data_IF_554006812106
#
_entry.id   IF_554006812106
#
_cell.length_a   1.000
_cell.length_b   1.000
_cell.length_c   1.000
_cell.angle_alpha   90.00
_cell.angle_beta   90.00
_cell.angle_gamma   90.00
#
_symmetry.space_group_name_H-M   'P 1'
#
loop_
_entity.id
_entity.type
_entity.pdbx_description
1 polymer ?
#
# COMPACT_ATOMS: atom_id res chain seq x y z
N UNK A 1 9.73 -20.42 -25.51
CA UNK A 1 10.75 -19.56 -24.21
C UNK A 1 10.10 -17.73 -24.62
N UNK A 2 10.38 -17.39 -25.36
CA UNK A 2 9.71 -15.97 -25.41
C UNK A 2 8.54 -15.59 -24.88
N UNK A 3 7.48 -16.52 -24.77
CA UNK A 3 5.97 -16.47 -24.51
C UNK A 3 5.96 -16.94 -23.25
N UNK A 4 6.66 -17.85 -22.91
CA UNK A 4 6.71 -18.23 -21.37
C UNK A 4 7.28 -16.68 -20.14
N UNK A 5 7.97 -15.84 -20.96
CA UNK A 5 8.63 -14.85 -20.11
C UNK A 5 7.73 -13.25 -20.41
N UNK A 6 7.09 -13.59 -21.38
CA UNK A 6 6.06 -12.67 -21.67
C UNK A 6 4.42 -13.11 -20.34
N UNK A 7 4.40 -14.38 -20.46
CA UNK A 7 3.13 -14.58 -19.76
C UNK A 7 3.79 -14.22 -17.67
N UNK A 8 5.30 -14.99 -17.52
CA UNK A 8 5.62 -14.52 -16.39
C UNK A 8 6.02 -13.09 -16.50
N UNK A 9 6.00 -12.23 -16.96
CA UNK A 9 5.92 -10.46 -16.82
C UNK A 9 4.69 -10.39 -16.58
N UNK A 10 2.99 -10.76 -17.42
CA UNK A 10 2.12 -10.53 -16.93
C UNK A 10 1.57 -10.71 -15.35
N UNK A 11 2.55 -12.15 -14.93
CA UNK A 11 1.95 -12.75 -13.96
C UNK A 11 2.94 -11.87 -12.58
N UNK A 12 4.08 -11.17 -12.87
CA UNK A 12 4.97 -10.68 -12.30
C UNK A 12 4.21 -9.24 -11.66
N UNK A 13 3.88 -8.43 -13.26
CA UNK A 13 3.27 -7.07 -12.82
C UNK A 13 1.97 -7.15 -12.11
N UNK A 14 1.06 -8.15 -12.70
CA UNK A 14 0.06 -8.53 -11.18
C UNK A 14 0.09 -9.03 -9.67
N UNK A 15 1.05 -9.57 -9.76
CA UNK A 15 1.33 -9.78 -8.15
C UNK A 15 2.42 -8.43 -7.70
N UNK A 16 2.85 -7.51 -8.45
CA UNK A 16 3.53 -6.40 -7.51
C UNK A 16 2.12 -5.35 -7.61
N UNK A 17 0.98 -5.59 -8.45
CA UNK A 17 -0.49 -4.77 -8.07
C UNK A 17 -1.33 -5.03 -7.09
N UNK A 18 -1.09 -6.77 -6.90
CA UNK A 18 -1.41 -7.65 -5.64
C UNK A 18 -1.31 -7.14 -4.02
N UNK A 19 0.69 -7.18 -4.05
CA UNK A 19 1.41 -6.60 -3.03
C UNK A 19 0.78 -4.61 -3.00
N UNK A 20 1.03 -4.52 -3.60
CA UNK A 20 0.71 -3.07 -3.15
C UNK A 20 -1.17 -2.38 -3.01
N UNK A 21 -1.92 -2.67 -3.95
CA UNK A 21 -3.60 -2.81 -3.64
C UNK A 21 -4.29 -3.13 -2.58
N UNK A 22 -3.57 -5.18 -2.57
CA UNK A 22 -4.41 -5.39 -1.70
C UNK A 22 -3.93 -5.80 -0.31
N UNK A 23 -2.56 -6.36 -0.18
CA UNK A 23 -1.61 -6.33 1.08
C UNK A 23 -1.42 -5.07 1.25
N UNK A 24 -0.67 -3.64 1.27
CA UNK A 24 -0.53 -2.39 1.06
C UNK A 24 0.71 -2.36 1.51
N UNK A 25 1.83 -3.21 1.03
CA UNK A 25 2.94 -3.22 0.62
C UNK A 25 3.71 -2.97 -0.22
N UNK A 26 4.91 -2.55 -0.17
CA UNK A 26 5.59 -2.46 -1.23
C UNK A 26 6.68 -3.14 -0.87
N UNK A 27 7.39 -3.98 -1.57
CA UNK A 27 8.47 -4.42 -1.64
C UNK A 27 9.84 -4.36 -1.62
N UNK A 28 10.68 -3.18 -2.36
CA UNK A 28 11.58 -2.22 -1.51
C UNK A 28 12.78 -3.17 -1.90
N UNK A 29 12.88 -4.21 -1.85
CA UNK A 29 14.27 -4.61 -2.89
C UNK A 29 13.60 -5.86 -4.25
N UNK A 30 12.77 -5.74 -4.70
CA UNK A 30 12.13 -6.24 -5.26
C UNK A 30 13.21 -6.47 -7.50
N UNK A 31 13.53 -7.42 -7.39
CA UNK A 31 14.88 -8.11 -8.15
C UNK A 31 15.03 -9.49 -8.82
N UNK A 32 15.09 -9.84 -9.45
CA UNK A 32 15.45 -11.32 -10.36
C UNK A 32 15.70 -12.05 -9.31
N UNK A 33 16.63 -11.94 -8.34
CA UNK A 33 17.10 -12.96 -7.12
C UNK A 33 16.15 -13.30 -6.22
N UNK A 34 15.00 -11.95 -5.79
CA UNK A 34 13.78 -12.30 -5.19
C UNK A 34 12.75 -12.76 -5.33
N UNK A 35 12.65 -13.77 -7.32
CA UNK A 35 11.60 -14.12 -7.73
C UNK A 35 12.18 -15.71 -7.98
N UNK A 36 11.36 -16.80 -7.70
CA UNK A 36 11.81 -17.59 -7.47
C UNK A 36 10.22 -18.53 -8.74
N UNK A 37 11.04 -19.05 -9.93
CA UNK A 37 10.30 -20.14 -10.38
C UNK A 37 9.95 -21.79 -10.69
N UNK A 38 8.88 -22.15 -10.12
CA UNK A 38 8.31 -22.68 -9.51
C UNK A 38 7.19 -23.55 -9.82
N UNK A 39 6.63 -24.69 -11.09
CA UNK A 39 5.69 -25.05 -11.53
C UNK A 39 4.77 -24.29 -12.65
N UNK A 40 5.97 -23.48 -13.38
CA UNK A 40 5.11 -22.67 -14.35
C UNK A 40 4.81 -21.40 -13.63
N UNK A 41 4.88 -20.97 -12.50
CA UNK A 41 4.55 -19.78 -11.88
C UNK A 41 5.82 -19.25 -11.09
N UNK A 42 5.41 -17.35 -10.62
CA UNK A 42 6.57 -16.65 -10.48
C UNK A 42 6.20 -16.46 -8.97
N UNK A 43 6.91 -16.64 -8.17
CA UNK A 43 6.84 -16.51 -6.77
C UNK A 43 7.51 -15.22 -5.99
N UNK A 44 7.15 -14.30 -5.52
CA UNK A 44 8.15 -13.14 -4.46
C UNK A 44 8.48 -13.76 -2.86
N UNK A 45 9.79 -13.92 -3.24
CA UNK A 45 10.32 -14.11 -1.44
C UNK A 45 11.06 -13.20 -0.83
N UNK A 46 11.06 -12.81 0.29
CA UNK A 46 12.32 -12.07 1.08
C UNK A 46 11.46 -10.82 1.33
N UNK A 47 10.10 -10.65 1.83
CA UNK A 47 9.53 -9.76 1.84
C UNK A 47 9.77 -9.41 3.26
N UNK A 48 10.51 -9.48 3.62
CA UNK A 48 11.14 -9.68 4.87
C UNK A 48 11.30 -7.59 5.59
N UNK A 49 11.97 -7.05 4.09
CA UNK A 49 12.02 -5.53 3.94
C UNK A 49 11.39 -5.04 3.66
N UNK A 50 10.21 -5.60 3.44
CA UNK A 50 9.10 -4.66 2.47
C UNK A 50 8.28 -4.09 3.69
N UNK A 51 8.15 -2.48 3.06
CA UNK A 51 7.54 -1.31 3.51
C UNK A 51 5.87 -1.39 3.67
N UNK A 52 5.39 -0.36 4.95
CA UNK A 52 3.78 0.16 4.13
C UNK A 52 3.97 1.34 3.73
N UNK A 53 2.31 1.34 2.71
CA UNK A 53 2.27 2.54 1.93
C UNK A 53 2.45 4.16 2.83
N UNK A 54 2.45 3.78 3.81
CA UNK A 54 2.56 5.43 4.57
C UNK A 54 4.21 5.35 5.04
N UNK A 55 5.36 4.59 4.70
CA UNK A 55 6.51 5.05 4.77
C UNK A 55 6.99 5.74 4.09
N UNK A 56 7.67 7.18 4.24
CA UNK A 56 8.10 7.97 3.45
C UNK A 56 8.63 8.00 2.22
N UNK A 57 9.45 7.16 1.97
CA UNK A 57 9.53 6.52 0.60
C UNK A 57 9.30 5.28 0.07
N UNK A 58 8.02 4.61 0.37
CA UNK A 58 7.30 3.50 -0.43
C UNK A 58 7.31 3.84 -1.91
N UNK A 59 7.20 4.54 -1.98
CA UNK A 59 6.90 5.55 -3.71
C UNK A 59 8.39 5.38 -4.07
N UNK A 60 9.21 5.40 -3.48
CA UNK A 60 10.82 5.75 -4.15
C UNK A 60 10.95 4.08 -4.64
N UNK A 61 10.92 3.88 -3.48
CA UNK A 61 10.62 1.88 -3.41
C UNK A 61 10.03 1.28 -4.57
N UNK A 62 9.08 1.66 -4.55
CA UNK A 62 7.93 0.88 -6.04
C UNK A 62 8.53 1.38 -7.06
N UNK A 63 9.01 2.60 -7.53
CA UNK A 63 9.73 2.84 -8.55
C UNK A 63 11.08 2.20 -9.10
N UNK A 64 11.78 1.81 -7.92
CA UNK A 64 12.91 1.09 -7.70
C UNK A 64 12.58 -0.71 -8.30
N UNK A 65 11.93 -1.09 -7.41
CA UNK A 65 10.95 -2.08 -8.30
C UNK A 65 10.38 -2.52 -9.47
N UNK A 66 9.69 -1.42 -10.11
CA UNK A 66 9.17 -1.18 -10.80
C UNK A 66 10.78 -1.12 -11.97
N UNK A 67 11.38 -0.46 -11.93
CA UNK A 67 12.84 -0.65 -12.73
C UNK A 67 13.25 -2.04 -13.04
N UNK A 68 13.92 -2.41 -11.74
CA UNK A 68 14.40 -3.99 -11.85
C UNK A 68 13.69 -4.74 -12.39
N UNK A 69 12.27 -4.80 -12.36
CA UNK A 69 11.68 -5.90 -12.75
C UNK A 69 11.23 -5.57 -14.29
N UNK A 70 11.26 -4.02 -14.87
CA UNK A 70 11.30 -3.93 -16.10
C UNK A 70 12.22 -4.49 -17.07
N UNK A 71 13.52 -3.89 -16.47
CA UNK A 71 14.97 -4.10 -16.75
C UNK A 71 14.99 -5.65 -16.93
N UNK A 72 15.07 -6.37 -15.96
CA UNK A 72 14.68 -8.10 -16.14
C UNK A 72 13.86 -8.24 -16.90
N UNK A 73 13.06 -8.27 -17.58
CA UNK A 73 12.22 -8.39 -18.64
C UNK A 73 12.57 -7.85 -20.00
N UNK A 74 13.16 -7.00 -19.80
CA UNK A 74 13.50 -5.98 -21.48
C UNK A 74 14.93 -6.34 -21.42
N UNK A 75 15.78 -7.47 -20.91
CA UNK A 75 17.20 -8.15 -20.85
C UNK A 75 16.77 -9.58 -21.72
N UNK A 76 15.81 -9.76 -21.22
CA UNK A 76 14.74 -11.55 -21.63
C UNK A 76 14.44 -11.40 -23.52
N UNK A 77 13.94 -10.09 -24.10
CA UNK A 77 13.12 -9.92 -25.21
C UNK A 77 12.13 -10.05 -25.23
N UNK A 78 11.57 -9.30 -23.82
CA UNK A 78 9.98 -8.95 -23.53
C UNK A 78 9.95 -7.41 -23.90
N UNK A 79 8.62 -7.12 -24.41
CA UNK A 79 8.32 -5.83 -24.72
C UNK A 79 7.92 -5.71 -23.70
N UNK A 80 7.81 -4.69 -22.86
CA UNK A 80 7.81 -4.37 -21.57
C UNK A 80 7.07 -3.02 -21.29
N UNK A 81 6.08 -2.25 -20.11
CA UNK A 81 5.62 -1.28 -20.52
C UNK A 81 6.46 -0.06 -20.10
N UNK A 82 6.75 1.09 -20.31
CA UNK A 82 7.53 2.31 -19.95
C UNK A 82 7.06 2.03 -18.14
N UNK A 83 8.20 2.53 -17.20
CA UNK A 83 8.06 2.61 -15.79
C UNK A 83 6.76 2.98 -15.57
N UNK A 84 6.86 4.38 -15.74
CA UNK A 84 5.75 5.08 -15.73
C UNK A 84 4.40 4.70 -15.54
N UNK A 85 4.51 3.99 -17.02
CA UNK A 85 2.72 3.11 -17.29
C UNK A 85 2.45 2.22 -16.11
N UNK A 86 3.62 1.34 -15.80
CA UNK A 86 3.57 0.15 -14.95
C UNK A 86 3.61 0.76 -13.46
N UNK A 87 3.98 1.70 -13.43
CA UNK A 87 3.94 2.19 -12.01
C UNK A 87 2.23 2.75 -11.66
N UNK A 88 1.78 3.63 -12.63
CA UNK A 88 0.36 4.24 -12.63
C UNK A 88 -0.65 2.57 -12.46
N UNK A 89 -0.17 1.83 -13.17
CA UNK A 89 -0.76 0.07 -13.43
C UNK A 89 -1.29 -0.18 -11.65
N UNK A 90 0.35 -0.30 -10.84
CA UNK A 90 0.01 -0.78 -9.94
C UNK A 90 -0.90 0.08 -9.13
N UNK A 91 -0.64 1.31 -8.96
CA UNK A 91 -0.73 2.42 -8.07
C UNK A 91 -2.48 2.67 -8.34
N UNK A 92 -2.95 2.91 -9.81
CA UNK A 92 -4.13 2.91 -9.92
C UNK A 92 -5.16 2.35 -9.28
N UNK A 93 -6.34 2.73 -8.56
CA UNK A 93 -7.67 2.32 -7.49
C UNK A 93 -8.97 2.13 -8.52
N UNK A 94 -8.91 2.33 -9.59
CA UNK A 94 -10.08 2.60 -10.73
C UNK A 94 -10.20 1.14 -11.56
N UNK A 95 -8.49 0.69 -11.31
CA UNK A 95 -8.77 -0.41 -12.50
C UNK A 95 -9.36 -1.76 -11.14
N UNK A 96 -10.38 -2.51 -11.51
CA UNK A 96 -10.93 -3.53 -10.77
C UNK A 96 -10.54 -4.99 -11.37
N UNK A 97 -10.70 -5.95 -10.09
CA UNK A 97 -10.32 -7.37 -10.99
C UNK A 97 -11.22 -7.93 -12.22
N UNK A 98 -12.11 -6.80 -12.55
CA UNK A 98 -13.34 -7.09 -14.03
C UNK A 98 -12.80 -6.43 -15.03
N UNK A 99 -12.23 -4.71 -14.32
CA UNK A 99 -11.46 -4.20 -15.97
C UNK A 99 -10.04 -4.67 -16.49
N UNK A 100 -9.28 -5.78 -15.02
CA UNK A 100 -8.17 -6.11 -15.65
C UNK A 100 -7.54 -6.50 -16.54
N UNK A 101 -8.57 -7.76 -17.50
CA UNK A 101 -8.56 -8.00 -18.32
C UNK A 101 -8.12 -7.09 -19.82
N UNK A 102 -8.68 -6.20 -19.70
CA UNK A 102 -9.21 -5.21 -20.77
C UNK A 102 -8.33 -4.21 -20.43
N UNK A 103 -7.71 -3.88 -19.43
CA UNK A 103 -6.38 -2.78 -19.32
C UNK A 103 -5.58 -3.88 -19.74
N UNK A 104 -4.85 -4.97 -19.57
CA UNK A 104 -4.18 -6.17 -20.08
C UNK A 104 -3.89 -6.00 -21.67
N UNK A 105 -4.89 -5.90 -22.26
CA UNK A 105 -5.29 -6.15 -23.71
C UNK A 105 -4.81 -4.44 -24.02
N UNK A 106 -5.67 -3.74 -23.72
CA UNK A 106 -4.81 -2.16 -24.65
C UNK A 106 -3.71 -1.92 -24.25
N UNK A 107 -2.88 -2.80 -22.96
CA UNK A 107 -1.75 -2.47 -23.15
C UNK A 107 -0.80 -2.86 -24.29
N UNK A 108 -1.35 -4.56 -23.40
CA UNK A 108 -0.71 -5.35 -24.48
C UNK A 108 -0.48 -4.85 -26.19
N UNK A 109 -1.77 -4.20 -26.65
CA UNK A 109 -1.83 -3.58 -27.89
C UNK A 109 -0.60 -2.33 -27.95
N UNK A 110 -0.77 -1.52 -27.13
CA UNK A 110 0.53 -0.97 -26.98
C UNK A 110 1.56 -0.70 -27.27
N UNK A 111 1.76 -1.50 -26.40
CA UNK A 111 3.64 -2.53 -26.73
C UNK A 111 3.51 -2.42 -27.98
N UNK A 112 2.71 -3.48 -28.38
CA UNK A 112 3.10 -4.51 -30.00
C UNK A 112 3.00 -2.81 -31.18
N UNK A 113 2.10 -1.86 -30.52
CA UNK A 113 2.02 -0.69 -32.00
C UNK A 113 3.25 -0.03 -31.47
N UNK A 114 4.11 -0.11 -30.52
CA UNK A 114 5.26 0.45 -30.33
C UNK A 114 6.44 -0.19 -30.66
N UNK A 115 6.40 -1.53 -30.81
CA UNK A 115 7.32 -2.39 -31.09
C UNK A 115 8.25 -2.92 -29.85
N UNK A 116 9.51 -3.42 -30.22
CA UNK A 116 10.59 -3.89 -29.62
C UNK A 116 11.29 -2.74 -28.68
N UNK A 117 11.41 -1.28 -29.63
CA UNK A 117 12.45 -0.44 -29.42
C UNK A 117 11.47 0.79 -28.49
N UNK A 118 12.03 0.65 -26.98
CA UNK A 118 11.34 1.64 -26.41
C UNK A 118 12.13 3.02 -27.25
N UNK A 119 11.31 4.24 -27.46
CA UNK A 119 11.99 5.19 -27.91
C UNK A 119 13.46 5.88 -27.01
N UNK A 120 14.71 6.86 -27.51
CA UNK A 120 15.03 7.02 -26.44
C UNK A 120 14.28 8.16 -25.97
N UNK A 121 12.93 8.69 -26.13
CA UNK A 121 12.33 9.87 -25.36
C UNK A 121 11.67 9.12 -24.44
N UNK A 122 11.18 8.25 -24.19
CA UNK A 122 10.57 7.38 -23.23
C UNK A 122 11.69 6.82 -22.52
N UNK A 123 12.69 6.40 -22.77
CA UNK A 123 13.86 6.28 -21.58
C UNK A 123 14.33 7.67 -20.96
N UNK A 124 14.50 9.15 -21.74
CA UNK A 124 14.50 9.80 -20.81
C UNK A 124 13.06 10.64 -19.93
N UNK A 125 12.56 10.38 -20.59
CA UNK A 125 10.63 10.51 -19.89
C UNK A 125 10.85 9.60 -18.19
N UNK A 126 11.13 8.43 -18.54
CA UNK A 126 11.60 7.25 -17.55
C UNK A 126 12.43 7.80 -16.38
N UNK A 127 13.80 8.15 -16.84
CA UNK A 127 14.90 8.36 -16.50
C UNK A 127 14.38 10.09 -15.52
N UNK A 128 13.45 10.98 -15.82
CA UNK A 128 13.10 11.92 -15.69
C UNK A 128 12.15 11.85 -14.26
N UNK A 129 11.08 10.90 -14.68
CA UNK A 129 10.35 9.97 -13.62
C UNK A 129 10.45 9.41 -12.27
N UNK A 130 11.92 8.76 -12.63
CA UNK A 130 12.23 8.49 -11.29
C UNK A 130 13.22 9.40 -10.71
N UNK A 131 13.89 10.34 -11.28
CA UNK A 131 14.35 11.09 -10.42
C UNK A 131 13.29 12.31 -9.95
N UNK A 132 11.88 12.19 -10.42
CA UNK A 132 10.92 13.47 -10.20
C UNK A 132 10.51 13.21 -8.76
N UNK A 133 9.70 14.35 -7.87
CA UNK A 133 9.53 14.32 -6.70
C UNK A 133 8.16 13.82 -6.64
N UNK A 134 7.71 12.58 -6.31
CA UNK A 134 6.24 12.33 -6.66
C UNK A 134 5.83 12.74 -5.29
N UNK A 135 4.69 14.18 -5.11
CA UNK A 135 3.77 13.93 -3.58
C UNK A 135 2.69 13.19 -3.79
N UNK A 136 3.09 12.69 -2.14
CA UNK A 136 1.73 11.24 -2.02
C UNK A 136 0.05 11.85 -1.54
N UNK A 137 0.32 12.98 -0.56
CA UNK A 137 -0.65 13.51 -0.32
C UNK A 137 -1.01 14.73 -1.31
N UNK A 138 -2.51 15.10 -1.41
CA UNK A 138 -2.74 17.03 -1.67
C UNK A 138 -2.05 17.75 -0.47
N UNK A 139 -1.55 17.51 0.45
CA UNK A 139 -1.31 18.73 1.38
C UNK A 139 0.47 18.83 1.31
N UNK A 140 1.11 18.16 -0.39
CA UNK A 140 2.90 18.45 -0.09
C UNK A 140 2.48 19.01 -1.56
N UNK A 141 1.58 19.32 -2.13
CA UNK A 141 1.63 19.62 -3.46
C UNK A 141 1.42 21.13 -3.33
N UNK A 142 2.50 22.32 -3.91
CA UNK A 142 2.16 23.16 -3.66
C UNK A 142 1.28 24.13 -4.32
N UNK A 143 1.00 23.95 -5.76
CA UNK A 143 0.12 24.63 -6.38
C UNK A 143 -0.89 23.84 -6.87
N UNK A 144 -1.65 23.59 -6.09
CA UNK A 144 -2.99 22.89 -6.47
C UNK A 144 -4.44 23.54 -6.89
N UNK A 145 -3.89 24.82 -6.86
CA UNK A 145 -5.00 25.44 -7.60
C UNK A 145 -4.71 25.32 -9.22
N UNK A 146 -3.32 25.83 -9.33
CA UNK A 146 -2.52 26.04 -10.61
C UNK A 146 -2.80 24.35 -11.77
N UNK A 147 -2.49 23.66 -11.05
CA UNK A 147 -2.74 22.50 -11.34
C UNK A 147 -3.97 21.92 -11.75
N UNK A 148 -5.08 22.67 -11.01
CA UNK A 148 -6.37 21.62 -11.48
C UNK A 148 -6.99 22.97 -12.65
N UNK A 149 -6.64 24.03 -12.94
CA UNK A 149 -6.91 24.88 -14.05
C UNK A 149 -6.20 24.39 -14.89
N UNK A 150 -4.83 23.95 -14.81
CA UNK A 150 -3.74 23.29 -16.26
C UNK A 150 -4.95 21.81 -16.88
N UNK A 151 -5.23 21.46 -15.83
CA UNK A 151 -6.29 19.96 -16.56
C UNK A 151 -7.53 20.24 -16.77
N UNK A 152 -8.43 21.06 -16.64
CA UNK A 152 -9.77 21.94 -16.66
C UNK A 152 -9.21 22.89 -18.18
N UNK A 153 -8.42 23.48 -18.16
CA UNK A 153 -7.74 23.88 -19.11
C UNK A 153 -7.38 23.23 -20.44
N UNK A 154 -7.50 21.86 -20.35
CA UNK A 154 -6.74 20.97 -20.96
C UNK A 154 -5.27 21.51 -21.78
N UNK A 155 -4.44 21.89 -21.06
CA UNK A 155 -3.49 21.94 -21.34
C UNK A 155 -2.00 20.73 -20.65
N UNK A 156 -0.67 20.68 -21.19
CA UNK A 156 0.24 19.61 -20.97
C UNK A 156 0.12 19.41 -19.90
N UNK A 157 -0.43 18.31 -18.97
CA UNK A 157 -0.18 17.72 -17.97
C UNK A 157 0.78 16.53 -17.47
N UNK A 158 1.58 16.21 -18.60
CA UNK A 158 2.49 15.33 -18.66
C UNK A 158 3.44 14.80 -17.13
N UNK A 159 3.57 16.70 -16.83
CA UNK A 159 4.76 16.71 -15.32
C UNK A 159 3.38 16.39 -14.05
N UNK A 160 2.09 15.98 -13.92
CA UNK A 160 1.81 15.73 -13.05
C UNK A 160 1.29 14.45 -12.62
N UNK A 161 2.44 14.02 -11.77
CA UNK A 161 2.55 12.45 -11.77
C UNK A 161 1.69 11.58 -10.60
N UNK A 162 1.29 12.65 -9.93
CA UNK A 162 -0.05 12.54 -8.48
C UNK A 162 -1.49 12.19 -8.63
N UNK A 163 -1.65 12.50 -10.13
CA UNK A 163 -3.10 12.55 -10.57
C UNK A 163 -3.40 10.91 -10.48
N UNK A 164 -2.74 9.94 -11.21
CA UNK A 164 -3.03 8.82 -11.07
C UNK A 164 -3.06 8.23 -9.53
N UNK A 165 -2.44 8.91 -8.64
CA UNK A 165 -2.41 8.40 -7.39
C UNK A 165 -3.49 9.44 -6.41
N UNK A 166 -3.89 10.10 -6.63
CA UNK A 166 -4.76 10.78 -5.57
C UNK A 166 -6.10 10.58 -6.26
N UNK A 167 -6.42 9.78 -7.50
CA UNK A 167 -7.78 9.94 -7.84
C UNK A 167 -8.09 10.47 -8.90
N UNK A 168 -7.36 11.73 -8.89
CA UNK A 168 -7.94 12.91 -9.81
C UNK A 168 -8.25 12.90 -11.31
N UNK A 169 -7.51 11.88 -11.72
CA UNK A 169 -7.95 11.53 -13.01
C UNK A 169 -9.21 10.96 -13.72
N UNK A 170 -10.07 10.57 -12.53
CA UNK A 170 -11.31 9.76 -12.40
C UNK A 170 -12.20 10.88 -11.90
N UNK A 171 -11.62 11.37 -11.52
CA UNK A 171 -12.37 12.56 -10.97
C UNK A 171 -12.73 13.77 -11.72
N UNK A 172 -12.01 14.17 -12.29
CA UNK A 172 -11.95 14.85 -13.62
C UNK A 172 -12.34 14.22 -14.95
N UNK A 173 -12.48 12.81 -15.25
CA UNK A 173 -12.96 12.17 -16.47
C UNK A 173 -14.71 12.13 -16.01
N UNK A 174 -14.99 11.75 -15.06
CA UNK A 174 -16.59 11.30 -14.16
C UNK A 174 -16.71 13.10 -14.80
N UNK A 175 -16.20 14.27 -14.30
CA UNK A 175 -17.12 15.67 -14.05
C UNK A 175 -17.41 16.12 -15.52
N UNK A 176 -16.47 15.24 -16.54
CA UNK A 176 -15.99 16.06 -17.86
C UNK A 176 -17.41 15.10 -18.50
N UNK A 177 -17.35 13.78 -18.37
CA UNK A 177 -18.73 13.10 -18.90
C UNK A 177 -20.49 13.80 -18.39
N UNK A 178 -20.01 14.40 -17.07
CA UNK A 178 -21.34 14.58 -16.50
C UNK A 178 -21.69 16.05 -16.97
N UNK A 179 -20.73 16.41 -17.51
CA UNK A 179 -20.58 17.97 -18.39
C UNK A 179 -21.30 17.92 -19.78
N UNK A 180 -20.82 16.95 -20.16
CA UNK A 180 -21.05 16.44 -22.07
C UNK A 180 -22.40 16.23 -21.79
N UNK A 181 -23.34 15.86 -21.17
CA UNK A 181 -24.91 15.75 -21.10
C UNK A 181 -25.92 16.51 -20.83
N UNK A 182 -25.65 17.62 -20.51
CA UNK A 182 -26.03 19.03 -20.16
C UNK A 182 -26.03 20.29 -21.00
N UNK A 183 -25.51 19.96 -21.99
CA UNK A 183 -25.45 21.54 -22.77
C UNK A 183 -26.84 21.87 -23.97
N UNK A 184 -27.52 22.78 -23.59
CA UNK A 184 -28.58 23.11 -23.97
C UNK A 184 -29.06 24.01 -23.31
N UNK A 185 -29.87 25.46 -24.08
CA UNK A 185 -28.98 26.64 -23.96
C UNK A 185 -29.13 27.84 -22.82
N UNK A 186 -28.73 29.05 -22.71
CA UNK A 186 -28.72 30.09 -21.83
C UNK A 186 -29.78 30.63 -21.88
N UNK A 187 -30.80 31.52 -20.61
CA UNK A 187 -31.22 32.92 -20.39
C UNK A 187 -30.35 33.24 -19.10
N UNK A 188 -30.12 34.84 -19.46
CA UNK A 188 -29.67 35.59 -18.23
C UNK A 188 -30.42 36.05 -16.66
N UNK A 189 -30.15 36.34 -16.09
CA UNK A 189 -30.81 37.23 -14.89
C UNK A 189 -30.75 36.67 -13.61
N UNK A 190 -29.46 37.52 -13.30
CA UNK A 190 -29.56 38.54 -11.74
C UNK A 190 -29.34 37.85 -9.82
N UNK A 191 -28.89 38.49 -9.72
CA UNK A 191 -28.93 38.52 -8.26
C UNK A 191 -29.62 37.61 -7.39
N UNK A 192 -29.57 36.86 -6.59
CA UNK A 192 -29.54 37.55 -4.74
C UNK A 192 -29.76 36.07 -3.65
N UNK A 193 -29.31 36.24 -2.46
CA UNK A 193 -29.27 35.52 -1.71
C UNK A 193 -29.48 34.16 -1.44
N UNK A 194 -28.92 33.52 0.03
CA UNK A 194 -29.24 32.03 0.66
C UNK A 194 -30.65 32.19 1.20
N UNK A 195 -31.26 31.38 1.49
CA UNK A 195 -31.24 30.88 2.71
C UNK A 195 -31.64 29.22 3.18
N UNK A 196 -30.81 28.96 4.20
CA UNK A 196 -31.13 27.53 5.11
C UNK A 196 -32.39 27.29 4.88
N UNK A 197 -32.57 26.03 4.98
CA UNK A 197 -33.58 25.03 6.11
C UNK A 197 -33.11 23.33 5.98
N UNK A 198 -33.09 22.83 7.01
CA UNK A 198 -33.04 21.82 8.48
C UNK A 198 -33.30 19.99 7.55
N UNK A 199 -32.59 19.55 8.32
CA UNK A 199 -32.82 18.28 8.71
C UNK A 199 -33.87 17.45 8.08
N UNK A 200 -33.08 15.76 7.99
CA UNK A 200 -33.65 14.51 8.89
C UNK A 200 -32.91 13.92 9.14
N UNK A 201 -33.02 13.14 9.91
CA UNK A 201 -32.48 12.25 11.06
C UNK A 201 -32.81 10.60 10.38
N UNK A 202 -32.29 9.45 11.05
CA UNK A 202 -31.96 8.24 11.40
C UNK A 202 -31.87 6.88 9.79
N UNK A 203 -30.84 6.75 10.09
CA UNK A 203 -31.30 5.27 10.87
C UNK A 203 -29.31 4.17 11.20
N UNK A 204 -30.09 3.75 12.48
CA UNK A 204 -29.15 2.84 13.53
C UNK A 204 -28.22 1.36 12.51
N UNK A 205 -27.18 1.66 12.91
CA UNK A 205 -27.05 0.10 12.83
C UNK A 205 -25.51 0.15 13.94
N UNK A 206 -25.80 -0.23 15.21
CA UNK A 206 -24.45 -0.38 16.50
C UNK A 206 -24.34 -1.83 15.97
N UNK A 207 -22.92 -2.11 16.41
CA UNK A 207 -22.55 -3.07 15.95
C UNK A 207 -21.44 -3.36 17.25
N UNK A 208 -22.09 -4.49 18.22
CA UNK A 208 -21.27 -4.58 19.44
C UNK A 208 -20.94 -6.08 19.44
N UNK A 209 -19.95 -7.18 19.33
CA UNK A 209 -18.81 -7.86 20.29
C UNK A 209 -17.41 -8.25 19.34
N UNK A 210 -16.69 -7.92 20.55
CA UNK A 210 -14.90 -8.52 20.49
C UNK A 210 -14.89 -9.03 21.62
N UNK A 211 -15.56 -10.52 22.04
CA UNK A 211 -14.92 -11.30 23.37
C UNK A 211 -13.28 -11.47 22.88
N UNK A 212 -12.58 -10.95 23.36
CA UNK A 212 -10.82 -11.97 22.53
C UNK A 212 -10.34 -12.28 24.03
N UNK A 213 -10.58 -14.13 24.02
CA UNK A 213 -10.07 -15.09 24.57
C UNK A 213 -8.56 -15.06 24.16
N UNK A 214 -8.04 -15.33 24.58
CA UNK A 214 -6.59 -15.23 24.66
C UNK A 214 -6.33 -16.70 25.14
N UNK A 215 -6.09 -17.69 24.52
CA UNK A 215 -5.26 -19.27 24.27
C UNK A 215 -3.89 -19.62 24.28
N UNK A 216 -3.40 -19.20 25.00
CA UNK A 216 -1.82 -19.44 25.19
C UNK A 216 -1.59 -21.49 25.19
N UNK A 217 -0.94 -21.66 24.01
CA UNK A 217 -0.79 -23.04 23.34
C UNK A 217 0.88 -22.55 23.12
N UNK A 218 1.36 -23.71 23.95
CA UNK A 218 3.03 -23.86 24.15
C UNK A 218 3.15 -24.50 22.84
N UNK A 219 4.25 -23.91 21.94
CA UNK A 219 4.60 -24.63 20.98
C UNK A 219 6.40 -24.59 21.38
N UNK A 220 7.92 -25.21 21.45
CA UNK A 220 8.82 -25.19 21.88
C UNK A 220 9.61 -25.99 20.04
N UNK A 221 9.91 -24.47 19.77
CA UNK A 221 10.68 -25.32 18.47
C UNK A 221 11.87 -24.37 18.80
N UNK A 222 13.11 -25.19 18.59
CA UNK A 222 14.53 -24.65 18.99
C UNK A 222 15.19 -24.79 17.49
N UNK A 223 15.65 -23.60 16.65
CA UNK A 223 16.70 -24.05 15.50
C UNK A 223 17.51 -22.74 15.58
N UNK A 224 18.71 -23.15 16.40
CA UNK A 224 20.35 -22.51 16.10
C UNK A 224 20.33 -21.85 14.58
N UNK A 225 20.89 -20.68 15.08
CA UNK A 225 21.52 -19.51 13.88
C UNK A 225 22.62 -18.68 14.90
N UNK A 226 24.30 -19.52 14.85
CA UNK A 226 25.40 -18.58 15.06
C UNK A 226 25.42 -17.52 14.40
N UNK A 227 25.19 -16.25 15.42
CA UNK A 227 25.71 -15.35 14.97
C UNK A 227 26.97 -14.50 15.69
N UNK A 228 28.37 -14.46 15.06
CA UNK A 228 29.16 -14.04 15.91
C UNK A 228 28.97 -12.46 15.95
N UNK A 229 29.67 -12.34 17.44
CA UNK A 229 29.50 -11.00 17.89
C UNK A 229 30.31 -10.62 18.92
N UNK A 230 31.52 -9.41 19.54
CA UNK A 230 32.46 -9.79 20.27
C UNK A 230 32.41 -10.32 21.31
N UNK A 231 33.74 -10.57 21.77
CA UNK A 231 34.24 -11.23 23.24
C UNK A 231 34.03 -10.33 24.41
N UNK A 232 33.06 -10.69 25.14
CA UNK A 232 33.30 -10.32 26.56
C UNK A 232 32.47 -11.21 27.74
N UNK A 233 33.34 -12.00 28.36
CA UNK A 233 32.72 -12.61 29.65
C UNK A 233 31.94 -14.33 29.13
N UNK A 234 32.69 -15.30 29.22
CA UNK A 234 32.44 -16.59 29.07
C UNK A 234 31.60 -17.31 30.29
N UNK A 235 30.40 -16.72 30.34
CA UNK A 235 29.62 -17.72 30.37
C UNK A 235 28.69 -18.95 30.00
N UNK A 236 28.84 -20.05 30.67
CA UNK A 236 28.35 -21.19 29.69
C UNK A 236 26.90 -21.18 29.04
N UNK A 237 26.84 -21.79 27.71
CA UNK A 237 25.62 -22.01 27.88
C UNK A 237 24.40 -22.27 28.98
N UNK A 238 25.14 -23.21 29.70
CA UNK A 238 24.12 -23.96 30.83
C UNK A 238 23.76 -22.55 31.66
N UNK A 239 24.97 -21.83 32.21
CA UNK A 239 24.78 -20.74 33.05
C UNK A 239 23.70 -19.43 32.70
N UNK A 240 23.87 -19.38 30.94
CA UNK A 240 22.36 -19.07 30.18
C UNK A 240 21.21 -19.20 30.82
N UNK A 241 21.09 -20.20 30.42
CA UNK A 241 19.80 -21.64 30.46
C UNK A 241 19.18 -21.55 32.32
N UNK A 242 20.25 -21.47 33.13
CA UNK A 242 19.99 -21.61 34.74
C UNK A 242 19.53 -20.09 35.18
N UNK A 243 19.90 -19.34 35.09
CA UNK A 243 19.82 -17.58 34.80
C UNK A 243 18.35 -17.11 34.14
N UNK A 244 17.89 -17.81 32.95
CA UNK A 244 16.82 -17.47 32.56
C UNK A 244 15.89 -17.85 33.45
N UNK A 245 16.12 -19.69 33.48
CA UNK A 245 14.88 -20.74 34.54
C UNK A 245 14.80 -20.09 35.82
N UNK A 246 15.93 -19.15 36.70
CA UNK A 246 15.65 -18.59 38.12
C UNK A 246 14.86 -17.01 37.58
N UNK A 247 15.08 -16.46 36.78
CA UNK A 247 14.10 -14.86 36.49
C UNK A 247 12.95 -15.22 36.06
N UNK A 248 12.41 -16.40 34.78
CA UNK A 248 11.11 -16.92 35.02
C UNK A 248 10.32 -17.57 36.55
N UNK A 249 10.78 -17.83 37.22
CA UNK A 249 10.82 -18.17 38.73
C UNK A 249 10.45 -16.77 39.40
N UNK A 250 11.18 -16.09 40.02
CA UNK A 250 11.03 -14.66 40.43
C UNK A 250 10.00 -13.85 39.79
N UNK A 251 10.07 -14.26 38.37
CA UNK A 251 8.60 -13.30 37.97
C UNK A 251 7.05 -14.07 38.35
N UNK A 252 7.32 -15.04 37.96
CA UNK A 252 6.10 -15.88 38.62
C UNK A 252 5.39 -15.78 40.22
N UNK A 253 6.45 -15.85 40.90
CA UNK A 253 6.22 -15.33 42.49
C UNK A 253 6.03 -14.16 42.91
N UNK A 254 6.52 -13.33 42.51
CA UNK A 254 6.34 -11.96 42.22
C UNK A 254 4.36 -11.20 41.40
N UNK A 255 3.98 -12.15 40.64
CA UNK A 255 3.18 -12.30 39.74
C UNK A 255 2.06 -12.63 40.86
N UNK A 256 2.57 -14.09 41.29
CA UNK A 256 1.94 -14.61 42.52
C UNK A 256 1.74 -13.17 44.21
N UNK A 257 2.37 -13.04 44.29
CA UNK A 257 2.11 -12.08 45.44
C UNK A 257 1.07 -10.68 45.23
N UNK A 258 1.77 -9.94 43.43
CA UNK A 258 0.98 -9.29 43.53
C UNK A 258 -0.27 -9.31 43.38
N UNK A 259 -0.81 -10.64 42.93
CA UNK A 259 -2.44 -10.89 42.68
C UNK A 259 -2.84 -11.25 44.28
N UNK A 260 -2.12 -11.34 45.38
CA UNK A 260 -3.07 -11.01 46.91
C UNK A 260 -3.21 -10.40 47.56
N UNK A 261 -2.44 -9.01 46.61
CA UNK A 261 -3.16 -7.68 46.91
C UNK A 261 -4.23 -6.78 46.12
N UNK A 262 -4.24 -7.67 44.77
CA UNK A 262 -5.39 -7.20 44.09
C UNK A 262 -6.33 -6.63 43.95
N UNK A 263 -7.20 -5.60 43.71
CA UNK A 263 -8.67 -5.10 43.98
C UNK A 263 -9.70 -6.15 43.16
N UNK A 264 -10.40 -7.26 44.16
CA UNK A 264 -10.98 -7.71 43.61
C UNK A 264 -11.97 -7.46 42.34
N UNK A 265 -12.16 -7.98 41.58
CA UNK A 265 -13.14 -7.82 40.23
C UNK A 265 -14.18 -7.63 40.16
N UNK A 266 -15.36 -7.70 41.05
CA UNK A 266 -16.00 -7.08 41.56
C UNK A 266 -16.18 -5.55 42.02
N UNK A 267 -15.45 -5.31 42.99
CA UNK A 267 -14.90 -3.53 43.23
C UNK A 267 -14.42 -2.84 41.73
N UNK A 268 -13.85 -3.65 41.54
CA UNK A 268 -13.37 -3.08 40.10
C UNK A 268 -14.76 -2.44 38.88
N UNK A 269 -15.40 -3.45 38.72
CA UNK A 269 -16.46 -3.84 37.81
C UNK A 269 -17.45 -2.49 38.39
N UNK A 270 -17.53 -2.28 39.53
CA UNK A 270 -18.53 -1.61 40.01
C UNK A 270 -17.82 0.39 40.01
N UNK A 271 -16.75 -0.02 40.48
CA UNK A 271 -16.08 1.29 40.24
C UNK A 271 -16.36 1.65 38.49
N UNK A 272 -15.91 1.24 37.50
CA UNK A 272 -16.53 1.33 35.91
C UNK A 272 -17.74 1.55 35.78
N UNK A 273 -18.80 1.26 36.25
CA UNK A 273 -19.86 1.25 36.39
C UNK A 273 -20.37 2.64 36.63
N UNK A 274 -19.74 3.08 37.75
CA UNK A 274 -19.84 4.64 38.17
C UNK A 274 -19.30 5.46 37.48
N UNK A 275 -18.01 5.28 37.06
CA UNK A 275 -17.62 6.15 36.18
C UNK A 275 -18.06 6.43 34.81
N UNK A 276 -18.64 4.89 34.04
CA UNK A 276 -19.63 5.34 33.40
C UNK A 276 -20.53 5.96 33.11
N UNK A 277 -21.49 6.19 34.43
CA UNK A 277 -22.75 7.01 34.77
C UNK A 277 -22.55 7.75 35.28
N UNK A 278 -21.40 8.42 35.71
CA UNK A 278 -20.93 10.24 35.65
C UNK A 278 -20.77 10.71 33.86
N UNK A 279 -20.44 9.89 33.28
CA UNK A 279 -19.85 10.21 31.94
C UNK A 279 -21.13 10.91 31.22
N UNK A 280 -22.40 10.26 31.53
CA UNK A 280 -23.98 10.31 30.97
C UNK A 280 -24.55 11.48 31.57
N UNK A 281 -24.18 11.67 32.76
CA UNK A 281 -24.87 13.34 33.43
C UNK A 281 -24.19 14.44 33.54
#
# INVERSE_FOLDING_TARGET
>A
MLDKFREGYVEMIMAMRTLYQKCKLVHGDLSEYNILYFEGHLYIIDVSQSVDLDHPHALDFLREDCVHVSDFFKKHGVAVMTIRELFDFIVDPSITDESMDSYLEEVQQKILARGDVISQEDEIADSVFVQSFIPKTLYHVKNVEEDIDRITSGKDTGDLYYQTITGLKQALSMTQTSLAENELPQEQGNLKQEPSVKHSNSHDSETNTGTDEDDDEDEENSSDSEGSGPENETRSHADKRAARKENKKKVKEEKREACKTKVPKAVKKKKKKLAKAKKYR
#
